data_IF_499745849479
#
_entry.id   IF_499745849479
#
_cell.length_a   1.000
_cell.length_b   1.000
_cell.length_c   1.000
_cell.angle_alpha   90.00
_cell.angle_beta   90.00
_cell.angle_gamma   90.00
#
_symmetry.space_group_name_H-M   'P 1'
#
loop_
_entity.id
_entity.type
_entity.pdbx_description
1 polymer ?
#
# COMPACT_ATOMS: atom_id res chain seq x y z
N UNK A 1 15.55 -7.23 -13.13
CA UNK A 1 15.06 -7.88 -12.43
C UNK A 1 14.95 -6.21 -11.95
N UNK A 2 15.75 -5.01 -11.97
CA UNK A 2 16.08 -3.76 -11.69
C UNK A 2 14.63 -2.62 -12.11
N UNK A 3 13.94 -2.48 -12.73
CA UNK A 3 13.23 -1.85 -13.81
C UNK A 3 11.98 -2.60 -13.11
N UNK A 4 11.48 -4.02 -13.01
CA UNK A 4 10.00 -4.19 -12.33
C UNK A 4 11.04 -3.84 -10.63
N UNK A 5 11.81 -3.58 -10.17
CA UNK A 5 11.90 -3.50 -8.08
C UNK A 5 11.41 -1.96 -8.22
N UNK A 6 12.12 -1.26 -9.24
CA UNK A 6 12.06 0.15 -9.21
C UNK A 6 10.53 0.59 -9.28
N UNK A 7 9.66 -0.25 -10.62
CA UNK A 7 8.17 -0.03 -10.86
C UNK A 7 7.34 -0.65 -8.97
N UNK A 8 7.82 -1.84 -8.54
CA UNK A 8 6.77 -2.25 -7.46
C UNK A 8 7.39 -1.28 -6.39
N UNK A 9 8.38 -0.14 -6.16
CA UNK A 9 8.88 0.15 -5.25
C UNK A 9 8.36 1.27 -5.28
N UNK A 10 8.11 2.18 -6.50
CA UNK A 10 7.44 3.41 -6.74
C UNK A 10 5.93 3.25 -6.91
N UNK A 11 5.11 1.93 -7.01
CA UNK A 11 3.81 1.50 -6.61
C UNK A 11 3.59 1.93 -4.51
N UNK A 12 4.59 0.98 -4.06
CA UNK A 12 4.36 0.78 -2.78
C UNK A 12 4.54 2.69 -2.24
N UNK A 13 5.41 3.24 -2.64
CA UNK A 13 5.52 5.18 -2.44
C UNK A 13 4.07 5.66 -2.10
N UNK A 14 3.59 5.28 -3.55
CA UNK A 14 2.74 6.34 -4.01
C UNK A 14 1.52 5.46 -3.43
N UNK A 15 1.23 4.54 -3.02
CA UNK A 15 0.26 3.92 -2.29
C UNK A 15 0.29 3.91 -0.89
N UNK A 16 1.39 3.62 -0.54
CA UNK A 16 1.65 4.17 1.33
C UNK A 16 1.04 5.92 1.17
N UNK A 17 1.46 6.58 0.47
CA UNK A 17 1.09 8.63 0.71
C UNK A 17 -0.58 8.31 0.22
N UNK A 18 -1.20 7.37 -0.37
CA UNK A 18 -2.61 7.24 -0.41
C UNK A 18 -3.11 6.28 1.04
N UNK A 19 -2.79 5.95 2.01
CA UNK A 19 -3.26 5.27 2.60
C UNK A 19 -2.75 6.35 3.98
N UNK A 20 -1.64 6.80 3.72
CA UNK A 20 -1.54 7.93 4.93
C UNK A 20 -2.51 9.16 4.85
N UNK A 21 -2.74 9.16 4.12
CA UNK A 21 -4.06 10.62 4.29
C UNK A 21 -4.97 9.45 4.58
N UNK A 22 -5.95 9.14 3.77
CA UNK A 22 -7.00 8.01 3.43
C UNK A 22 -7.28 7.10 5.02
N UNK A 23 -6.25 6.50 5.40
CA UNK A 23 -6.76 6.08 6.70
C UNK A 23 -7.13 7.30 7.87
N UNK A 24 -6.62 8.09 8.28
CA UNK A 24 -7.03 9.19 9.61
C UNK A 24 -8.38 9.62 8.78
N UNK A 25 -8.78 10.06 7.71
CA UNK A 25 -9.77 10.53 6.75
C UNK A 25 -10.67 9.45 6.97
N UNK A 26 -10.59 8.26 6.85
CA UNK A 26 -11.71 7.36 6.91
C UNK A 26 -12.38 6.38 8.70
N UNK A 27 -11.38 7.15 9.20
CA UNK A 27 -11.16 6.86 10.48
C UNK A 27 -12.13 7.90 11.57
N UNK A 28 -12.10 9.41 11.18
CA UNK A 28 -13.00 10.64 11.09
C UNK A 28 -13.85 10.66 10.83
N UNK A 29 -14.18 10.21 9.11
CA UNK A 29 -15.25 10.38 8.71
C UNK A 29 -17.19 9.72 9.32
N UNK A 30 -17.83 10.82 9.50
CA UNK A 30 -19.07 9.89 10.54
C UNK A 30 -20.12 9.47 9.37
N UNK A 31 -19.86 9.19 8.04
CA UNK A 31 -20.47 8.35 7.35
C UNK A 31 -19.72 7.41 6.63
N UNK A 32 -19.86 6.40 5.87
CA UNK A 32 -19.64 5.08 4.70
C UNK A 32 -18.65 4.57 6.24
N UNK A 33 -18.47 4.02 7.21
CA UNK A 33 -17.60 3.62 7.89
C UNK A 33 -17.78 2.34 7.43
N UNK A 34 -18.57 1.61 7.34
CA UNK A 34 -18.65 -0.30 6.71
C UNK A 34 -17.90 -0.33 5.48
N UNK A 35 -18.22 0.63 4.60
CA UNK A 35 -17.68 1.18 3.25
C UNK A 35 -15.33 0.93 3.61
N UNK A 36 -15.08 2.21 4.18
CA UNK A 36 -14.23 2.31 4.23
C UNK A 36 -13.39 1.43 4.87
N UNK A 37 -13.72 0.46 6.22
CA UNK A 37 -13.32 -0.59 6.60
C UNK A 37 -13.10 -1.36 5.97
N UNK A 38 -13.58 -1.81 4.87
CA UNK A 38 -13.48 -2.66 4.03
C UNK A 38 -12.31 -2.44 3.11
N UNK A 39 -12.22 -1.59 2.59
CA UNK A 39 -10.84 -0.60 1.76
C UNK A 39 -9.32 -0.65 2.56
N UNK A 40 -9.84 -0.57 3.63
CA UNK A 40 -8.77 -0.43 5.04
C UNK A 40 -8.11 -1.26 5.05
N UNK A 41 -8.99 -2.89 5.11
CA UNK A 41 -8.72 -3.97 5.14
C UNK A 41 -8.30 -4.07 3.96
N UNK A 42 -8.18 -4.11 3.24
CA UNK A 42 -8.08 -4.88 1.37
C UNK A 42 -6.51 -3.60 1.11
N UNK A 43 -6.68 -2.55 1.66
CA UNK A 43 -5.50 -1.52 1.39
C UNK A 43 -4.46 -2.09 2.33
N UNK A 44 -4.35 -2.27 2.95
CA UNK A 44 -3.55 -3.28 4.35
C UNK A 44 -3.01 -3.82 3.93
N UNK A 45 -3.86 -5.16 3.07
CA UNK A 45 -3.54 -6.70 1.95
C UNK A 45 -2.34 -6.10 1.06
N UNK A 46 -2.55 -4.79 0.65
CA UNK A 46 -2.15 -5.00 -0.64
C UNK A 46 -0.88 -4.29 -0.35
N UNK A 47 -0.90 -2.99 0.69
CA UNK A 47 0.35 -2.69 1.27
C UNK A 47 1.18 -3.67 2.03
N UNK A 48 1.17 -4.28 2.62
CA UNK A 48 1.83 -6.09 2.67
C UNK A 48 2.21 -6.37 2.14
N UNK A 49 1.56 -7.01 0.61
CA UNK A 49 2.19 -7.86 -0.37
C UNK A 49 3.23 -6.86 -1.49
N UNK A 50 2.70 -5.91 -1.24
CA UNK A 50 3.99 -5.10 -1.92
C UNK A 50 5.18 -4.86 -1.23
N UNK A 51 5.26 -4.45 0.20
CA UNK A 51 6.56 -4.91 0.64
C UNK A 51 7.57 -5.83 0.89
N UNK A 52 6.43 -7.01 0.78
CA UNK A 52 6.82 -8.24 0.71
C UNK A 52 7.51 -8.87 -0.87
N UNK A 53 7.35 -8.53 -1.57
CA UNK A 53 7.45 -8.12 -3.21
C UNK A 53 8.91 -7.59 -3.45
N UNK A 54 8.57 -6.35 -2.72
CA UNK A 54 9.96 -5.14 -2.95
C UNK A 54 11.00 -5.85 -2.16
N UNK A 55 10.66 -6.21 -1.00
CA UNK A 55 11.86 -7.34 -0.14
C UNK A 55 12.31 -8.35 -0.51
N UNK A 56 11.29 -9.27 -1.31
CA UNK A 56 11.95 -10.31 -2.29
C UNK A 56 12.92 -10.09 -3.68
N UNK A 57 12.17 -8.95 -4.15
CA UNK A 57 13.22 -8.38 -5.63
C UNK A 57 14.21 -7.77 -5.38
N UNK A 58 14.35 -7.47 -4.07
CA UNK A 58 15.97 -6.94 -3.58
C UNK A 58 16.71 -7.82 -4.17
N UNK A 59 16.54 -8.72 -3.66
CA UNK A 59 17.98 -10.35 -3.63
C UNK A 59 18.27 -10.38 -5.02
N UNK A 60 17.03 -10.03 -6.09
CA UNK A 60 17.63 -10.14 -7.42
C UNK A 60 18.04 -9.03 -7.82
N UNK A 61 18.72 -8.03 -7.28
CA UNK A 61 18.76 -6.39 -7.96
C UNK A 61 20.24 -6.04 -7.00
N UNK A 62 20.65 -5.79 -5.99
CA UNK A 62 21.54 -5.89 -4.47
C UNK A 62 22.41 -7.46 -4.83
#
# INVERSE_FOLDING_TARGET
MTFIFQLALLALVLFSFVMVIGVPVAYASPQNWDTSKKLLYLGSGIWFILVITVGVLNYLVI
#
